data_IF_777018385540
#
_entry.id   IF_777018385540
#
_cell.length_a   1.000
_cell.length_b   1.000
_cell.length_c   1.000
_cell.angle_alpha   90.00
_cell.angle_beta   90.00
_cell.angle_gamma   90.00
#
_symmetry.space_group_name_H-M   'P 1'
#
loop_
_entity.id
_entity.type
_entity.pdbx_description
1 polymer ?
#
# COMPACT_ATOMS: atom_id res chain seq x y z
N UNK A 1 -10.51 12.46 4.54
CA UNK A 1 -10.20 11.41 4.27
C UNK A 1 -9.47 11.31 5.64
N UNK A 2 -9.47 10.03 5.77
CA UNK A 2 -9.10 9.61 7.66
C UNK A 2 -7.98 8.77 7.34
N UNK A 3 -7.36 8.77 6.33
CA UNK A 3 -5.56 7.74 5.85
C UNK A 3 -5.23 8.85 5.52
N UNK A 4 -3.63 8.46 5.77
CA UNK A 4 -2.59 9.72 5.11
C UNK A 4 -1.61 8.21 4.43
N UNK A 5 -1.61 8.15 3.29
CA UNK A 5 -0.03 7.23 2.85
C UNK A 5 0.90 7.25 2.71
N UNK A 6 2.32 7.25 2.96
CA UNK A 6 3.24 8.24 2.99
C UNK A 6 4.14 7.00 2.80
N UNK A 7 5.07 7.09 1.78
CA UNK A 7 6.69 6.21 0.98
C UNK A 7 7.39 6.74 1.09
N UNK A 8 8.35 6.72 1.78
CA UNK A 8 9.70 7.19 1.56
C UNK A 8 10.75 6.48 0.87
N UNK A 9 11.02 7.21 -0.53
CA UNK A 9 11.13 6.61 -1.83
C UNK A 9 13.13 6.62 -1.61
N UNK A 10 13.85 7.65 -0.88
CA UNK A 10 14.93 7.67 -0.55
C UNK A 10 15.14 6.10 0.70
N UNK A 11 14.00 5.91 1.13
CA UNK A 11 14.80 4.46 1.94
C UNK A 11 14.18 3.48 1.23
N UNK A 12 13.28 3.09 -0.19
CA UNK A 12 13.33 2.35 -0.84
C UNK A 12 13.98 2.21 -1.89
N UNK A 13 15.00 3.53 -2.17
CA UNK A 13 16.18 3.03 -3.33
C UNK A 13 17.74 2.66 -2.05
N UNK A 14 17.83 3.70 -1.36
CA UNK A 14 19.13 3.44 -0.60
C UNK A 14 19.07 2.66 0.44
N UNK A 15 17.57 2.28 1.32
CA UNK A 15 17.70 1.85 2.81
C UNK A 15 17.96 1.91 3.85
N UNK A 16 17.93 3.27 3.80
CA UNK A 16 18.10 4.59 5.07
C UNK A 16 17.37 5.17 5.33
N UNK A 17 17.18 5.62 6.61
CA UNK A 17 16.08 6.55 6.88
C UNK A 17 15.95 8.23 6.52
N UNK A 18 16.56 8.44 5.24
CA UNK A 18 16.87 9.52 4.94
C UNK A 18 15.40 10.33 5.18
N UNK A 19 14.34 10.28 5.24
CA UNK A 19 13.15 10.75 5.25
C UNK A 19 12.44 10.77 7.11
N UNK A 20 12.92 9.72 7.81
CA UNK A 20 12.71 9.66 9.08
C UNK A 20 12.03 10.77 9.90
N UNK A 21 13.04 12.01 9.96
CA UNK A 21 12.28 13.37 10.60
C UNK A 21 11.21 14.14 10.28
N UNK A 22 11.27 14.25 8.93
CA UNK A 22 9.96 14.42 8.22
C UNK A 22 8.64 13.94 8.23
N UNK A 23 9.00 12.12 8.27
CA UNK A 23 7.80 11.86 8.39
C UNK A 23 6.97 11.95 10.03
N UNK A 24 8.55 11.57 11.46
CA UNK A 24 8.20 12.45 12.79
C UNK A 24 7.15 14.00 12.49
N UNK A 25 7.77 14.48 11.80
CA UNK A 25 6.70 15.87 12.36
C UNK A 25 5.23 15.92 11.52
N UNK A 26 5.22 14.82 10.10
CA UNK A 26 3.91 14.64 9.64
C UNK A 26 3.10 14.03 10.41
N UNK A 27 3.74 12.88 11.27
CA UNK A 27 2.81 12.38 12.12
C UNK A 27 2.19 12.83 13.89
N UNK A 28 3.26 14.09 13.42
CA UNK A 28 3.15 14.88 14.96
C UNK A 28 1.43 15.74 14.89
N UNK A 29 1.85 16.26 13.46
CA UNK A 29 0.86 17.66 13.01
C UNK A 29 -0.39 17.31 12.52
N UNK A 30 -0.24 15.71 12.30
CA UNK A 30 -1.72 15.47 11.85
C UNK A 30 -2.97 14.50 12.37
N UNK A 31 -4.09 14.31 12.63
CA UNK A 31 -4.95 14.08 13.06
C UNK A 31 -5.46 12.69 11.96
N UNK A 32 -4.73 12.05 11.65
CA UNK A 32 -4.80 11.02 10.34
C UNK A 32 -4.44 9.55 10.69
N UNK A 33 -4.44 8.56 10.75
CA UNK A 33 -3.89 7.19 10.61
C UNK A 33 -3.18 7.13 9.60
N UNK A 34 -2.22 7.40 10.20
CA UNK A 34 -0.70 7.46 8.98
C UNK A 34 -0.03 6.38 9.04
N UNK A 35 0.46 5.72 7.44
CA UNK A 35 0.36 4.52 7.28
C UNK A 35 1.82 4.78 6.38
N UNK A 36 2.77 3.97 6.18
CA UNK A 36 4.89 4.25 5.72
C UNK A 36 5.06 3.26 5.21
N UNK A 37 5.49 3.18 4.15
CA UNK A 37 5.75 2.30 3.35
C UNK A 37 7.20 2.78 2.85
N UNK A 38 8.46 1.99 2.47
CA UNK A 38 9.64 2.57 1.59
C UNK A 38 10.68 1.90 2.69
N UNK A 39 11.84 0.98 1.59
CA UNK A 39 12.41 0.38 2.63
C UNK A 39 12.79 0.13 3.90
N UNK A 40 11.59 -0.77 4.37
CA UNK A 40 11.59 -1.54 5.43
C UNK A 40 12.34 -2.73 5.25
N UNK A 41 13.57 -2.92 5.67
CA UNK A 41 13.60 -4.25 5.40
C UNK A 41 14.11 -4.89 7.27
N UNK A 42 14.04 -4.53 7.74
CA UNK A 42 14.15 -5.29 9.17
C UNK A 42 13.21 -5.07 10.50
N UNK A 43 13.07 -5.98 11.85
CA UNK A 43 12.37 -5.08 12.63
C UNK A 43 12.58 -3.91 13.41
N UNK A 44 13.87 -3.49 13.60
CA UNK A 44 14.40 -2.12 14.43
C UNK A 44 13.31 -0.97 13.53
N UNK A 45 13.68 -0.96 11.73
CA UNK A 45 12.52 0.03 11.48
C UNK A 45 11.07 -0.30 11.52
N UNK A 46 10.79 -0.93 11.58
CA UNK A 46 9.34 -1.46 12.08
C UNK A 46 8.86 -0.77 13.40
N UNK A 47 9.68 -1.03 14.73
CA UNK A 47 9.42 0.03 15.48
C UNK A 47 9.57 0.98 15.72
N UNK A 48 10.65 1.42 14.93
CA UNK A 48 11.52 2.87 14.86
C UNK A 48 9.70 3.55 14.92
N UNK A 49 9.20 3.31 13.36
CA UNK A 49 8.12 4.05 12.97
C UNK A 49 6.72 3.47 13.89
N UNK A 50 5.79 2.20 14.50
CA UNK A 50 5.74 2.25 15.21
C UNK A 50 5.35 2.48 16.46
N UNK A 51 6.82 3.18 16.89
CA UNK A 51 6.95 3.81 18.77
C UNK A 51 6.79 5.70 17.94
N UNK A 52 7.16 5.97 16.79
CA UNK A 52 6.95 7.00 16.69
C UNK A 52 4.99 7.91 16.30
N UNK A 53 4.42 6.52 16.53
CA UNK A 53 2.71 7.10 16.39
C UNK A 53 1.94 6.73 14.67
N UNK A 54 2.84 6.35 14.40
CA UNK A 54 2.73 5.40 12.89
C UNK A 54 2.13 4.18 12.96
N UNK A 55 0.33 4.33 12.38
CA UNK A 55 -0.64 3.54 12.79
C UNK A 55 -0.56 1.92 11.86
N UNK A 56 0.15 2.01 10.93
CA UNK A 56 0.74 0.39 9.72
C UNK A 56 2.22 0.82 9.35
N UNK A 57 3.04 -0.05 9.34
CA UNK A 57 4.01 -0.03 8.41
C UNK A 57 3.64 -1.31 7.33
N UNK A 58 3.83 -0.77 5.84
CA UNK A 58 3.90 -1.24 4.84
C UNK A 58 5.62 -2.10 4.22
N UNK A 59 5.08 -3.42 4.46
CA UNK A 59 6.10 -4.34 3.68
C UNK A 59 6.14 -4.64 2.24
N UNK A 60 7.40 -4.32 1.88
CA UNK A 60 7.40 -4.73 0.28
C UNK A 60 8.15 -5.60 -0.32
N UNK A 61 9.18 -5.35 -0.80
CA UNK A 61 10.11 -6.32 -1.42
C UNK A 61 10.68 -7.32 -0.35
N UNK A 62 10.67 -6.90 1.40
CA UNK A 62 11.24 -7.89 2.24
C UNK A 62 9.77 -8.88 2.19
N UNK A 63 8.90 -8.86 1.74
CA UNK A 63 7.85 -10.00 1.64
C UNK A 63 7.83 -10.86 1.13
N UNK A 64 8.17 -10.37 -0.12
CA UNK A 64 8.44 -11.54 -0.79
C UNK A 64 9.83 -12.31 -0.75
N UNK A 65 11.11 -11.98 -0.75
CA UNK A 65 12.15 -12.06 -0.36
C UNK A 65 12.13 -12.94 0.71
N UNK A 66 11.74 -12.96 1.91
CA UNK A 66 11.94 -13.25 3.55
C UNK A 66 10.62 -13.79 3.74
N UNK A 67 10.62 -14.59 3.46
CA UNK A 67 8.93 -15.30 3.70
C UNK A 67 8.50 -15.46 5.21
N UNK A 68 9.57 -16.07 5.73
CA UNK A 68 9.45 -16.68 7.33
C UNK A 68 10.07 -15.21 8.07
N UNK A 69 10.87 -14.49 7.65
CA UNK A 69 10.35 -12.79 8.45
C UNK A 69 9.30 -12.25 8.64
N UNK A 70 8.63 -12.01 7.39
CA UNK A 70 7.40 -11.61 6.97
C UNK A 70 6.17 -12.55 8.28
N UNK A 71 6.55 -13.73 7.94
CA UNK A 71 5.51 -14.50 9.22
C UNK A 71 5.76 -13.82 10.47
N UNK A 72 6.82 -13.76 10.96
CA UNK A 72 7.00 -13.66 12.35
C UNK A 72 7.07 -12.09 12.35
N UNK A 73 6.74 -11.35 11.73
CA UNK A 73 6.36 -9.78 12.05
C UNK A 73 5.24 -9.80 11.91
N UNK A 74 4.05 -10.46 11.13
CA UNK A 74 2.78 -10.35 11.18
C UNK A 74 2.25 -11.01 12.38
N UNK A 75 3.29 -12.12 12.90
CA UNK A 75 2.87 -13.01 14.06
C UNK A 75 3.09 -12.13 15.16
N UNK A 76 3.75 -11.21 15.36
CA UNK A 76 4.21 -9.80 16.37
C UNK A 76 3.57 -8.51 16.48
N UNK A 77 3.43 -8.13 15.46
CA UNK A 77 2.44 -6.83 15.28
C UNK A 77 0.77 -6.66 14.81
N UNK A 78 0.81 -8.03 14.42
CA UNK A 78 -1.02 -7.86 13.77
C UNK A 78 -1.43 -7.03 12.61
N UNK A 79 -1.85 -6.11 12.79
CA UNK A 79 -2.50 -5.28 11.90
C UNK A 79 -1.58 -3.95 11.46
N UNK A 80 -0.72 -4.16 12.65
CA UNK A 80 0.26 -2.57 12.40
C UNK A 80 1.10 -3.17 10.92
N UNK A 81 1.33 -4.41 10.36
CA UNK A 81 1.71 -4.65 9.45
C UNK A 81 0.60 -5.11 8.02
N UNK A 82 0.73 -4.07 6.82
CA UNK A 82 0.49 -3.94 5.87
C UNK A 82 1.25 -5.09 4.77
N UNK A 83 1.23 -5.29 3.59
CA UNK A 83 2.01 -5.81 2.79
C UNK A 83 1.81 -4.47 1.18
N UNK A 84 2.54 -4.43 0.70
CA UNK A 84 2.74 -3.81 -0.43
C UNK A 84 2.76 -4.71 -2.17
N UNK A 85 2.01 -4.72 -2.47
CA UNK A 85 1.86 -5.87 -3.28
C UNK A 85 1.73 -4.91 -4.52
N UNK A 86 2.86 -4.66 -5.32
CA UNK A 86 3.11 -4.32 -6.76
C UNK A 86 3.25 -4.99 -7.89
N UNK A 87 2.28 -4.85 -9.30
CA UNK A 87 2.00 -5.65 -9.67
C UNK A 87 2.03 -5.24 -11.56
N UNK A 88 2.68 -6.01 -12.14
CA UNK A 88 2.63 -5.44 -13.74
C UNK A 88 2.07 -6.98 -14.02
N UNK A 89 1.11 -7.05 -15.00
CA UNK A 89 1.01 -7.62 -16.09
C UNK A 89 0.56 -9.18 -15.05
N UNK A 90 -0.31 -8.76 -14.19
CA UNK A 90 -0.47 -10.37 -12.91
C UNK A 90 0.98 -11.17 -12.13
N UNK A 91 1.87 -10.61 -12.03
CA UNK A 91 2.78 -10.60 -11.82
C UNK A 91 3.69 -9.61 -10.54
N UNK A 92 4.32 -10.26 -9.55
CA UNK A 92 4.54 -9.33 -8.66
C UNK A 92 5.90 -8.87 -8.89
N UNK A 93 6.01 -7.21 -8.77
CA UNK A 93 7.22 -6.32 -8.94
C UNK A 93 8.15 -6.20 -7.56
N UNK A 94 9.37 -6.14 -7.36
CA UNK A 94 10.08 -5.65 -6.01
C UNK A 94 11.29 -5.17 -6.48
N UNK A 95 11.91 -4.50 -5.81
CA UNK A 95 12.74 -3.48 -6.02
C UNK A 95 12.85 -2.14 -6.41
N UNK A 96 11.51 -1.41 -5.92
CA UNK A 96 11.45 -0.13 -6.88
C UNK A 96 10.93 -0.16 -8.13
N UNK A 97 10.14 -1.68 -8.54
CA UNK A 97 9.97 -2.23 -9.54
C UNK A 97 10.33 -2.24 -11.03
N UNK A 98 11.77 -2.45 -10.68
CA UNK A 98 13.29 -2.48 -11.28
C UNK A 98 13.07 -4.55 -11.85
N UNK A 99 12.28 -5.12 -10.64
CA UNK A 99 12.33 -6.64 -11.23
C UNK A 99 10.95 -7.32 -11.07
N UNK A 100 10.24 -8.00 -11.93
CA UNK A 100 9.44 -8.78 -11.80
C UNK A 100 9.76 -10.23 -11.75
N UNK A 101 9.06 -10.56 -10.57
CA UNK A 101 9.24 -12.18 -10.47
C UNK A 101 8.06 -13.12 -11.65
N UNK A 102 8.52 -14.06 -11.18
CA UNK A 102 7.54 -15.11 -11.67
C UNK A 102 6.36 -15.29 -10.29
N UNK A 103 6.15 -14.64 -9.41
CA UNK A 103 5.31 -14.97 -8.46
C UNK A 103 3.70 -13.97 -9.43
N UNK A 104 2.82 -14.98 -9.20
CA UNK A 104 1.38 -14.47 -9.48
C UNK A 104 0.94 -13.46 -8.14
N UNK A 105 0.33 -12.45 -8.68
CA UNK A 105 0.23 -11.87 -7.39
C UNK A 105 -1.21 -12.17 -6.70
N UNK A 106 -2.07 -12.59 -7.61
CA UNK A 106 -3.17 -13.43 -6.99
C UNK A 106 -3.09 -14.35 -6.06
N UNK A 107 -2.29 -15.36 -6.04
CA UNK A 107 -1.99 -16.17 -5.77
C UNK A 107 -1.02 -15.78 -4.56
N UNK A 108 -0.04 -15.20 -4.52
CA UNK A 108 0.72 -14.17 -3.21
C UNK A 108 -0.42 -13.91 -2.11
N UNK A 109 -1.18 -12.75 -2.67
CA UNK A 109 -2.20 -12.36 -1.74
C UNK A 109 -3.27 -13.18 -1.06
N UNK A 110 -3.58 -14.41 -1.51
CA UNK A 110 -3.75 -15.67 -0.33
C UNK A 110 -3.19 -16.23 0.13
N UNK A 111 -1.97 -16.46 -0.31
CA UNK A 111 -0.85 -16.74 0.57
C UNK A 111 -0.47 -15.74 1.92
N UNK A 112 -0.94 -14.45 1.24
CA UNK A 112 -0.49 -13.56 2.54
C UNK A 112 -1.65 -13.20 3.41
N UNK A 113 -2.97 -13.90 3.58
CA UNK A 113 -4.12 -14.02 4.19
C UNK A 113 -4.03 -14.93 4.58
N UNK A 114 -3.73 -16.05 3.97
CA UNK A 114 -3.00 -17.60 4.77
C UNK A 114 -2.19 -17.45 5.58
N UNK A 115 -1.21 -16.97 6.24
CA UNK A 115 -0.21 -16.30 7.37
C UNK A 115 -0.61 -14.89 8.03
N UNK A 116 -1.98 -14.91 7.66
CA UNK A 116 -2.73 -13.68 8.81
C UNK A 116 -2.28 -12.49 7.75
N UNK A 117 -1.82 -11.85 7.19
CA UNK A 117 -1.85 -10.19 6.92
C UNK A 117 -3.68 -9.89 6.50
N UNK A 118 -3.48 -8.85 7.45
CA UNK A 118 -4.94 -8.41 6.89
C UNK A 118 -5.09 -7.51 6.49
N UNK A 119 -4.28 -6.41 5.99
CA UNK A 119 -4.16 -5.54 4.35
C UNK A 119 -3.08 -5.83 3.71
N UNK A 120 -3.61 -5.69 2.30
CA UNK A 120 -2.59 -5.54 1.01
C UNK A 120 -3.02 -4.02 0.56
N UNK A 121 -2.21 -3.43 0.20
CA UNK A 121 -2.06 -2.31 -0.82
C UNK A 121 -1.92 -3.07 -2.18
N UNK A 122 -2.77 -3.01 -3.02
CA UNK A 122 -2.60 -3.49 -4.01
C UNK A 122 -1.91 -2.40 -5.28
N UNK A 123 -1.12 -2.09 -6.20
CA UNK A 123 -0.60 -1.01 -6.89
C UNK A 123 -0.65 -2.01 -8.40
N UNK A 124 -1.55 -1.74 -9.44
CA UNK A 124 -0.93 -2.38 -10.52
C UNK A 124 -0.02 -1.06 -11.10
N UNK A 125 0.97 -1.48 -11.39
CA UNK A 125 1.96 -0.40 -11.68
C UNK A 125 2.09 0.19 -13.43
N UNK A 126 1.80 -0.75 -14.00
CA UNK A 126 1.19 -0.06 -15.46
C UNK A 126 0.61 1.04 -15.57
N UNK A 127 -0.64 1.37 -14.43
CA UNK A 127 -1.49 2.30 -14.28
C UNK A 127 -0.93 3.74 -13.25
N UNK A 128 -0.17 3.10 -12.65
CA UNK A 128 0.36 4.19 -11.82
C UNK A 128 1.07 5.50 -12.27
N UNK A 129 0.09 6.76 -11.91
CA UNK A 129 1.06 7.72 -12.40
C UNK A 129 0.21 8.45 -13.81
N UNK A 130 -0.20 7.28 -14.22
CA UNK A 130 -0.67 7.34 -16.07
C UNK A 130 -1.96 8.10 -15.92
N UNK A 131 -2.91 8.81 -14.74
CA UNK A 131 -4.12 9.51 -14.82
C UNK A 131 -5.01 8.66 -15.94
N UNK A 132 -4.80 7.47 -16.39
CA UNK A 132 -5.55 6.90 -17.45
C UNK A 132 -7.01 5.56 -17.31
N UNK A 133 -6.77 5.51 -15.37
CA UNK A 133 -7.60 4.92 -14.62
C UNK A 133 -6.41 4.15 -14.13
N UNK A 134 -7.64 3.16 -13.17
CA UNK A 134 -7.15 2.02 -12.49
C UNK A 134 -7.90 0.70 -12.81
N UNK A 135 -7.15 -0.76 -12.69
CA UNK A 135 -7.29 -1.39 -12.87
C UNK A 135 -8.65 -2.48 -12.38
N UNK A 136 -9.38 -2.08 -12.18
CA UNK A 136 -10.81 -2.75 -12.01
C UNK A 136 -10.76 -3.95 -11.59
N UNK A 137 -10.46 -4.38 -13.10
CA UNK A 137 -10.41 -6.14 -12.80
C UNK A 137 -9.74 -6.84 -12.00
N UNK A 138 -8.39 -6.13 -11.63
CA UNK A 138 -7.72 -6.85 -10.49
C UNK A 138 -8.20 -6.97 -9.03
N UNK A 139 -9.05 -5.78 -8.91
CA UNK A 139 -9.89 -5.27 -7.39
C UNK A 139 -10.84 -6.30 -7.60
N UNK A 140 -11.41 -6.38 -8.64
CA UNK A 140 -12.98 -7.38 -8.39
C UNK A 140 -12.16 -8.56 -8.01
N UNK A 141 -11.61 -9.36 -8.61
CA UNK A 141 -11.01 -10.61 -8.85
C UNK A 141 -10.13 -10.67 -7.12
N UNK A 142 -9.39 -9.59 -6.72
CA UNK A 142 -9.15 -9.53 -5.37
C UNK A 142 -9.94 -9.52 -4.27
N UNK A 143 -11.32 -8.79 -4.32
CA UNK A 143 -12.49 -8.51 -3.58
C UNK A 143 -12.97 -10.53 -3.21
N UNK A 144 -12.28 -11.37 -3.67
CA UNK A 144 -13.00 -12.94 -4.05
C UNK A 144 -11.84 -13.31 -2.70
N UNK A 145 -10.78 -12.84 -2.05
CA UNK A 145 -10.24 -13.57 -1.43
C UNK A 145 -10.65 -12.86 0.05
N UNK A 146 -12.01 -13.99 0.74
CA UNK A 146 -11.96 -13.31 1.76
C UNK A 146 -10.76 -13.50 2.78
N UNK A 147 -11.36 -12.34 4.04
CA UNK A 147 -10.76 -11.96 4.91
C UNK A 147 -9.48 -11.05 4.75
N UNK A 148 -9.07 -10.30 3.36
CA UNK A 148 -8.11 -9.98 3.12
C UNK A 148 -8.74 -8.71 2.81
N UNK A 149 -8.30 -7.41 3.31
CA UNK A 149 -8.22 -5.79 2.78
C UNK A 149 -7.67 -5.68 2.71
N UNK A 150 -8.19 -5.20 1.23
CA UNK A 150 -7.32 -4.59 -0.32
C UNK A 150 -7.51 -2.91 0.02
N UNK A 151 -6.20 -2.21 -0.29
CA UNK A 151 -6.41 -0.83 -0.53
C UNK A 151 -5.84 -0.99 -2.02
N UNK A 152 -6.62 -0.40 -2.65
CA UNK A 152 -6.14 0.15 -3.77
C UNK A 152 -5.39 1.12 -4.36
N UNK A 153 -4.71 1.18 -5.26
CA UNK A 153 -3.63 2.03 -5.48
C UNK A 153 -3.06 1.76 -7.14
N UNK A 154 -2.53 3.22 -7.64
CA UNK A 154 -2.01 3.04 -9.29
C UNK A 154 -3.24 2.98 -10.09
N UNK A 155 -3.33 4.38 -10.77
CA UNK A 155 -4.00 5.37 -11.73
C UNK A 155 -5.07 5.54 -11.55
N UNK A 156 -5.88 5.28 -10.37
CA UNK A 156 -7.12 6.42 -10.11
C UNK A 156 -7.34 7.27 -10.56
N UNK A 157 -7.85 7.76 -11.31
CA UNK A 157 -8.16 9.39 -11.76
C UNK A 157 -9.69 10.06 -12.56
N UNK A 158 -10.84 9.09 -11.72
CA UNK A 158 -12.17 9.45 -12.13
C UNK A 158 -13.04 9.42 -10.84
N UNK A 159 -13.89 10.10 -11.33
CA UNK A 159 -14.69 9.73 -9.83
C UNK A 159 -15.83 8.36 -9.75
N UNK A 160 -16.13 8.21 -11.48
CA UNK A 160 -16.70 6.87 -11.33
C UNK A 160 -15.97 5.53 -10.79
N UNK A 161 -14.57 5.71 -11.00
CA UNK A 161 -13.67 4.73 -10.39
C UNK A 161 -13.72 4.29 -8.87
N UNK A 162 -14.33 6.15 -8.42
CA UNK A 162 -13.99 6.00 -6.45
C UNK A 162 -14.94 5.30 -6.10
N UNK A 163 -16.36 5.85 -7.23
CA UNK A 163 -17.98 5.29 -6.56
C UNK A 163 -18.13 3.77 -6.68
N UNK A 164 -17.67 2.93 -7.60
CA UNK A 164 -17.08 1.11 -7.87
C UNK A 164 -16.31 1.12 -6.49
N UNK A 165 -14.75 1.83 -6.56
CA UNK A 165 -14.19 1.02 -5.55
C UNK A 165 -14.79 0.57 -4.44
N UNK A 166 -15.52 1.81 -3.62
CA UNK A 166 -16.00 1.90 -2.55
C UNK A 166 -16.75 0.56 -2.35
N UNK A 167 -17.28 -0.17 -2.89
CA UNK A 167 -18.01 -1.92 -3.15
C UNK A 167 -17.14 -2.68 -2.85
N UNK A 168 -15.86 -2.58 -3.81
CA UNK A 168 -15.55 -3.78 -3.23
C UNK A 168 -13.93 -3.67 -3.15
N UNK A 169 -13.43 -2.76 -2.22
CA UNK A 169 -12.19 -2.71 -1.59
C UNK A 169 -12.17 -2.13 -0.27
N UNK A 170 -11.21 -1.98 0.98
CA UNK A 170 -11.96 -1.69 1.65
C UNK A 170 -11.32 -0.08 1.88
N UNK A 171 -10.29 0.69 1.11
CA UNK A 171 -9.86 1.90 1.18
C UNK A 171 -8.90 2.26 -0.52
N UNK A 172 -8.61 3.37 -1.06
CA UNK A 172 -8.12 3.81 -2.22
C UNK A 172 -7.22 4.64 -1.93
N UNK A 173 -6.38 4.74 -2.83
CA UNK A 173 -4.74 5.91 -2.49
C UNK A 173 -4.67 6.65 -3.62
N UNK A 174 -5.18 8.07 -3.33
CA UNK A 174 -4.93 8.80 -4.25
C UNK A 174 -3.46 9.50 -4.53
N UNK A 175 -3.06 9.79 -5.61
CA UNK A 175 -1.95 10.45 -5.14
C UNK A 175 -1.26 11.06 -6.59
N UNK A 176 -0.86 11.54 -7.74
CA UNK A 176 -1.04 12.26 -8.60
C UNK A 176 -2.47 12.92 -9.06
N UNK A 177 -3.01 12.17 -9.35
CA UNK A 177 -4.48 12.73 -9.39
C UNK A 177 -4.88 14.19 -9.04
N UNK A 178 -4.86 13.83 -7.26
CA UNK A 178 -5.15 15.09 -6.62
C UNK A 178 -4.07 15.91 -6.61
N UNK A 179 -2.56 15.95 -6.69
CA UNK A 179 -1.40 16.79 -6.99
C UNK A 179 -2.02 17.56 -8.25
N UNK A 180 -2.03 17.04 -9.78
CA UNK A 180 -2.38 17.40 -10.63
C UNK A 180 -3.81 18.36 -10.91
N UNK A 181 -4.69 18.35 -10.03
CA UNK A 181 -5.89 18.55 -10.05
C UNK A 181 -7.13 17.91 -11.01
N UNK A 182 -6.72 16.41 -11.00
CA UNK A 182 -7.51 15.66 -11.79
C UNK A 182 -8.39 15.60 -11.38
N UNK A 183 -8.57 15.36 -9.85
CA UNK A 183 -9.51 14.81 -8.36
C UNK A 183 -9.39 16.07 -7.94
N UNK A 184 -10.36 16.36 -7.49
CA UNK A 184 -10.71 17.05 -5.95
C UNK A 184 -10.92 16.43 -4.57
N UNK A 185 -10.08 16.20 -3.81
CA UNK A 185 -10.24 15.42 -2.64
C UNK A 185 -11.35 15.62 -1.83
N UNK A 186 -12.20 17.09 -1.75
CA UNK A 186 -13.18 17.04 -0.74
C UNK A 186 -14.61 15.70 -1.74
N UNK A 187 -14.12 16.15 -2.89
CA UNK A 187 -15.29 15.30 -3.37
C UNK A 187 -14.78 13.81 -3.87
N UNK A 188 -13.80 13.67 -3.79
CA UNK A 188 -13.55 11.93 -3.81
C UNK A 188 -14.04 11.72 -2.27
N UNK A 189 -13.62 12.32 -1.50
CA UNK A 189 -14.15 11.72 0.14
C UNK A 189 -15.62 11.65 0.23
N UNK A 190 -16.16 12.39 -0.07
CA UNK A 190 -17.99 12.21 -0.41
C UNK A 190 -18.45 11.68 -1.24
N UNK A 191 -17.60 10.51 -2.40
CA UNK A 191 -18.44 9.99 -3.32
C UNK A 191 -17.41 8.34 -2.63
N UNK A 192 -16.76 8.18 -1.81
CA UNK A 192 -16.28 6.96 -0.88
C UNK A 192 -16.81 6.91 0.72
N UNK A 193 -17.84 7.74 0.55
CA UNK A 193 -18.63 7.66 1.88
C UNK A 193 -20.12 6.60 1.50
#
# INVERSE_FOLDING_TARGET
ASYLHLVDLDGAKDGQLVNFETIRRIVEEVDLFVEVGGGIRDEERIRQYLDLGVGRVILGTIAVKEPEFLKEMVAKYGEKIAVGVDARDGYVAINGWKEITAQESFSFCKHLRDIGVKTVIYTDISRDGGLEGTNMDAYRKLRQIEGLEVTASGGISFEREITELKEIVAAAILGKAIYSGALDLSRAVELAR
#
